data_IF_096369581555
#
_entry.id   IF_096369581555
#
_cell.length_a   1.000
_cell.length_b   1.000
_cell.length_c   1.000
_cell.angle_alpha   90.00
_cell.angle_beta   90.00
_cell.angle_gamma   90.00
#
_symmetry.space_group_name_H-M   'P 1'
#
loop_
_entity.id
_entity.type
_entity.pdbx_description
1 polymer ?
#
# COMPACT_ATOMS: atom_id res chain seq x y z
N UNK A 1 19.67 -7.04 2.43
CA UNK A 1 19.28 -7.75 3.67
C UNK A 1 18.16 -9.07 2.45
N UNK A 2 18.22 -8.59 1.71
CA UNK A 2 17.21 -9.07 0.79
C UNK A 2 17.47 -10.91 0.20
N UNK A 3 18.74 -11.23 -0.06
CA UNK A 3 18.91 -12.81 -1.23
C UNK A 3 18.44 -13.34 -0.35
N UNK A 4 18.13 -13.85 1.01
CA UNK A 4 18.23 -15.30 2.09
C UNK A 4 16.57 -15.37 1.57
N UNK A 5 15.75 -14.58 1.91
CA UNK A 5 14.39 -14.27 2.05
C UNK A 5 13.72 -14.65 0.70
N UNK A 6 14.27 -13.99 -0.41
CA UNK A 6 13.41 -14.58 -1.77
C UNK A 6 14.09 -16.01 -2.04
N UNK A 7 15.23 -17.13 -1.64
CA UNK A 7 15.31 -18.01 -1.79
C UNK A 7 14.68 -19.27 -0.94
N UNK A 8 14.58 -18.46 0.21
CA UNK A 8 13.85 -19.16 1.32
C UNK A 8 12.05 -19.19 0.63
N UNK A 9 11.60 -18.31 0.09
CA UNK A 9 10.44 -17.95 -0.40
C UNK A 9 10.27 -19.33 -1.47
N UNK A 10 11.22 -18.88 -2.19
CA UNK A 10 11.01 -19.71 -3.71
C UNK A 10 11.12 -21.20 -3.71
N UNK A 11 11.86 -21.92 -2.57
CA UNK A 11 12.03 -22.87 -2.10
C UNK A 11 10.73 -23.79 -1.18
N UNK A 12 9.86 -22.69 -1.25
CA UNK A 12 8.25 -23.80 -0.45
C UNK A 12 7.64 -24.21 -1.27
N UNK A 13 7.10 -25.11 -1.13
CA UNK A 13 5.61 -25.41 -2.11
C UNK A 13 4.45 -24.52 -1.91
N UNK A 14 4.18 -24.76 -3.20
CA UNK A 14 3.28 -23.56 -3.99
C UNK A 14 2.02 -23.59 -3.39
N UNK A 15 1.17 -24.40 -2.82
CA UNK A 15 0.52 -24.48 -1.57
C UNK A 15 1.06 -23.74 -0.38
N UNK A 16 2.16 -23.74 0.01
CA UNK A 16 2.33 -22.64 1.44
C UNK A 16 2.57 -21.68 0.58
N UNK A 17 3.32 -21.04 -0.63
CA UNK A 17 3.44 -19.82 -0.79
C UNK A 17 2.24 -18.87 -0.95
N UNK A 18 0.99 -20.01 -1.85
CA UNK A 18 -0.10 -19.14 -1.33
C UNK A 18 -0.86 -19.12 -0.28
N UNK A 19 -1.02 -19.70 0.83
CA UNK A 19 -0.87 -19.50 2.52
C UNK A 19 -0.09 -18.47 2.98
N UNK A 20 1.00 -18.15 2.86
CA UNK A 20 1.59 -16.95 3.04
C UNK A 20 1.39 -16.08 2.52
N UNK A 21 1.17 -15.82 1.03
CA UNK A 21 1.18 -14.44 0.41
C UNK A 21 -0.56 -13.98 1.12
N UNK A 22 -1.51 -15.15 1.31
CA UNK A 22 -2.94 -15.21 1.40
C UNK A 22 -2.43 -14.27 3.07
N UNK A 23 -1.82 -14.93 4.24
CA UNK A 23 -1.89 -14.27 5.38
C UNK A 23 -1.20 -12.57 5.49
N UNK A 24 -0.62 -12.17 4.59
CA UNK A 24 0.57 -11.46 4.45
C UNK A 24 -0.49 -10.24 4.12
N UNK A 25 -1.56 -10.89 2.35
CA UNK A 25 -2.14 -9.94 2.00
C UNK A 25 -3.32 -9.41 3.53
N UNK A 26 -3.88 -10.00 4.03
CA UNK A 26 -5.35 -9.80 5.03
C UNK A 26 -4.53 -9.46 6.00
N UNK A 27 -3.12 -9.60 6.83
CA UNK A 27 -2.90 -8.64 7.43
C UNK A 27 -3.09 -6.99 6.99
N UNK A 28 -2.34 -6.72 5.89
CA UNK A 28 -2.01 -5.55 5.71
C UNK A 28 -4.02 -4.90 5.32
N UNK A 29 -4.40 -5.88 4.92
CA UNK A 29 -5.86 -5.50 5.10
C UNK A 29 -6.21 -4.56 6.24
N UNK A 30 -6.19 -5.38 7.63
CA UNK A 30 -6.70 -5.54 9.36
C UNK A 30 -5.88 -4.55 9.18
N UNK A 31 -4.71 -4.14 9.01
CA UNK A 31 -3.70 -2.67 9.34
C UNK A 31 -4.74 -1.55 8.81
N UNK A 32 -5.16 -1.47 7.23
CA UNK A 32 -5.83 -0.37 6.95
C UNK A 32 -7.36 -0.28 7.59
N UNK A 33 -8.24 -1.21 8.07
CA UNK A 33 -8.80 -1.59 8.51
C UNK A 33 -9.01 -0.53 9.79
N UNK A 34 -7.93 -0.79 10.39
CA UNK A 34 -7.75 -0.16 12.12
C UNK A 34 -6.81 1.37 12.03
N UNK A 35 -6.67 1.75 10.92
CA UNK A 35 -6.53 3.11 10.38
C UNK A 35 -7.28 3.87 10.43
N UNK A 36 -7.27 5.12 10.24
CA UNK A 36 -7.50 6.61 10.49
C UNK A 36 -7.61 7.00 8.54
N UNK A 37 -6.31 7.07 8.73
CA UNK A 37 -5.69 7.35 7.50
C UNK A 37 -5.08 6.17 6.59
N UNK A 38 -4.58 6.69 5.03
CA UNK A 38 -3.25 5.98 4.39
C UNK A 38 -2.77 6.50 4.01
N UNK A 39 -1.46 6.33 4.27
CA UNK A 39 -0.44 7.34 3.38
C UNK A 39 0.66 6.50 2.45
N UNK A 40 0.64 6.46 1.21
CA UNK A 40 0.99 5.91 0.08
C UNK A 40 2.19 6.40 -0.46
N UNK A 41 3.43 5.83 -0.33
CA UNK A 41 5.04 5.87 -0.25
C UNK A 41 5.43 6.07 -1.48
N UNK A 42 4.47 6.73 -2.62
CA UNK A 42 4.72 6.07 -3.99
C UNK A 42 5.81 6.89 -4.83
N UNK A 43 7.28 6.26 -4.12
CA UNK A 43 8.23 7.37 -4.97
C UNK A 43 8.82 6.63 -6.43
N UNK A 44 8.55 8.59 -7.08
CA UNK A 44 9.04 8.16 -8.76
C UNK A 44 7.57 7.97 -9.04
N UNK A 45 7.26 7.59 -8.58
CA UNK A 45 5.16 7.42 -8.83
C UNK A 45 4.93 5.56 -8.72
N UNK A 46 5.84 4.88 -8.49
CA UNK A 46 5.79 3.75 -8.46
C UNK A 46 4.34 2.71 -7.18
N UNK A 47 3.51 2.17 -7.78
CA UNK A 47 2.61 1.58 -7.02
C UNK A 47 2.53 -0.02 -7.78
N UNK A 48 2.77 -0.39 -6.79
CA UNK A 48 2.53 -2.19 -7.44
C UNK A 48 1.56 -2.47 -7.06
N UNK A 49 1.25 -4.05 -7.31
CA UNK A 49 -0.52 -4.41 -7.56
C UNK A 49 -0.75 -4.76 -5.97
N UNK A 50 -0.22 -5.00 -4.92
CA UNK A 50 -0.56 -4.67 -3.54
C UNK A 50 -0.84 -4.29 -3.24
N UNK A 51 -0.31 -3.00 -3.53
CA UNK A 51 -0.46 -1.81 -3.38
C UNK A 51 -1.95 -0.73 -4.19
N UNK A 52 -1.98 -1.34 -5.16
CA UNK A 52 -2.90 -0.96 -5.79
C UNK A 52 -4.07 -1.71 -5.10
N UNK A 53 -4.08 -2.99 -4.50
CA UNK A 53 -5.52 -3.20 -3.94
C UNK A 53 -5.64 -2.58 -2.99
N UNK A 54 -4.23 -2.47 -1.89
CA UNK A 54 -4.86 -1.66 -0.86
C UNK A 54 -5.30 -0.37 -0.82
N UNK A 55 -4.88 0.14 -1.58
CA UNK A 55 -5.54 1.50 -1.87
C UNK A 55 -7.04 1.50 -2.38
N UNK A 56 -7.68 0.53 -3.06
CA UNK A 56 -8.55 0.24 -3.31
C UNK A 56 -9.84 -0.25 -2.20
N UNK A 57 -9.51 -0.66 -1.23
CA UNK A 57 -9.61 -1.39 0.15
C UNK A 57 -9.99 -0.22 0.79
N UNK A 58 -8.70 0.57 1.23
CA UNK A 58 -8.88 1.66 2.16
C UNK A 58 -9.69 3.18 2.03
N UNK A 59 -10.28 3.15 0.23
CA UNK A 59 -10.92 3.93 -0.47
C UNK A 59 -12.38 3.24 0.16
N UNK A 60 -12.89 1.62 -0.52
CA UNK A 60 -13.93 1.04 -0.09
C UNK A 60 -14.87 1.30 1.07
N UNK A 61 -13.34 1.58 2.78
CA UNK A 61 -13.61 1.59 3.89
C UNK A 61 -13.64 3.18 3.99
N UNK A 62 -13.93 3.64 2.93
CA UNK A 62 -14.05 5.34 3.27
C UNK A 62 -12.79 6.48 3.90
N UNK A 63 -11.81 5.62 3.71
CA UNK A 63 -10.42 5.73 4.67
C UNK A 63 -9.79 6.81 3.62
N UNK A 64 -9.61 8.16 3.94
CA UNK A 64 -8.58 9.19 3.19
C UNK A 64 -7.17 8.67 2.61
N UNK A 65 -7.19 8.24 1.39
CA UNK A 65 -5.87 8.09 0.88
C UNK A 65 -4.91 9.51 0.22
N UNK A 66 -3.50 9.61 0.77
CA UNK A 66 -2.27 10.41 0.52
C UNK A 66 -1.19 9.59 -0.07
N UNK A 67 -0.95 10.44 -1.04
CA UNK A 67 -0.28 9.83 -2.03
C UNK A 67 1.44 10.40 -1.67
N UNK A 68 2.54 10.54 -1.67
CA UNK A 68 3.93 11.14 -1.68
C UNK A 68 4.41 11.60 -3.35
N UNK A 69 3.53 10.95 -4.58
CA UNK A 69 3.58 11.69 -5.45
C UNK A 69 2.56 11.49 -6.45
N UNK A 70 2.71 12.66 -7.35
CA UNK A 70 1.62 12.71 -8.28
C UNK A 70 1.86 11.84 -10.19
N UNK A 71 2.99 11.60 -10.07
CA UNK A 71 3.54 10.76 -11.17
C UNK A 71 3.40 9.40 -11.10
N UNK A 72 1.98 9.08 -10.56
CA UNK A 72 1.73 7.84 -10.64
C UNK A 72 1.00 7.58 -11.94
N UNK A 73 1.89 5.92 -12.81
CA UNK A 73 1.30 5.69 -14.29
C UNK A 73 -0.15 5.40 -14.53
N UNK A 74 -0.76 5.03 -13.21
CA UNK A 74 -2.33 4.48 -13.27
C UNK A 74 -2.88 6.04 -12.76
N UNK A 75 -3.58 6.37 -13.67
CA UNK A 75 -4.57 7.44 -13.80
C UNK A 75 -5.95 7.05 -12.80
N UNK A 76 -6.03 5.62 -12.18
CA UNK A 76 -7.46 5.46 -11.35
C UNK A 76 -6.85 5.92 -10.17
N UNK A 77 -5.44 5.41 -10.12
CA UNK A 77 -4.72 5.50 -8.70
C UNK A 77 -4.76 7.04 -8.16
N UNK A 78 -4.45 7.87 -9.50
CA UNK A 78 -4.75 9.18 -8.82
C UNK A 78 -5.76 10.04 -8.46
N UNK A 79 -6.57 9.73 -8.97
CA UNK A 79 -8.40 9.88 -8.66
C UNK A 79 -8.96 9.40 -7.16
N UNK A 80 -8.02 8.32 -6.71
CA UNK A 80 -8.34 7.75 -5.50
C UNK A 80 -7.55 8.27 -4.63
N UNK A 81 -6.44 9.24 -4.39
CA UNK A 81 -5.78 10.23 -3.56
C UNK A 81 -6.90 11.43 -3.64
N UNK A 82 -6.66 11.54 -2.27
CA UNK A 82 -7.12 13.30 -1.28
C UNK A 82 -6.39 14.02 -2.10
N UNK A 83 -5.46 13.78 -1.42
CA UNK A 83 -3.85 14.77 -1.53
C UNK A 83 -2.15 13.92 -1.88
N UNK A 84 -1.80 15.09 -2.32
CA UNK A 84 0.04 14.40 -2.28
C UNK A 84 0.20 15.33 -1.40
N UNK A 85 0.98 14.81 -0.27
CA UNK A 85 2.01 14.99 0.76
C UNK A 85 3.79 14.62 0.66
N UNK A 86 4.35 15.77 0.21
CA UNK A 86 5.59 15.92 0.27
C UNK A 86 6.25 15.08 1.39
N UNK A 87 5.83 15.46 2.57
CA UNK A 87 6.44 15.22 4.04
C UNK A 87 5.88 15.06 4.71
N UNK A 88 6.10 14.01 5.81
CA UNK A 88 5.60 13.74 7.69
C UNK A 88 5.00 14.97 8.04
N UNK A 89 5.71 15.91 8.27
CA UNK A 89 5.31 17.35 8.62
C UNK A 89 4.07 18.00 8.08
N UNK A 90 3.74 18.02 6.24
CA UNK A 90 2.65 18.34 5.93
C UNK A 90 1.56 17.57 6.19
N UNK A 91 1.94 16.02 6.45
CA UNK A 91 0.85 15.18 6.57
C UNK A 91 -0.03 15.49 8.01
N UNK A 92 0.92 15.50 8.75
CA UNK A 92 0.58 15.69 9.82
C UNK A 92 0.07 16.97 10.61
N UNK A 93 -0.04 18.27 9.75
CA UNK A 93 -1.00 19.60 9.06
C UNK A 93 -2.31 18.87 9.08
N UNK A 94 -2.73 18.26 8.22
CA UNK A 94 -3.95 17.84 7.45
C UNK A 94 -4.69 17.05 8.10
N UNK A 95 -4.06 16.29 9.33
CA UNK A 95 -4.95 15.13 10.70
C UNK A 95 -5.21 15.77 11.81
N UNK A 96 -4.85 17.09 12.12
CA UNK A 96 -5.33 17.85 13.12
C UNK A 96 -6.48 18.77 12.58
#
# INVERSE_FOLDING_TARGET
REPKLIKEFQGLSETYKEKVVAGLTFDHFQKIKNADVVFVFNKDGYCGNSTTQEIGYAVALGKPVYALSDKDEEYARKILFREIVKTPKELLKKLK
#
